data_IF_899893014266
#
_entry.id   IF_899893014266
#
_cell.length_a   1.000
_cell.length_b   1.000
_cell.length_c   1.000
_cell.angle_alpha   90.00
_cell.angle_beta   90.00
_cell.angle_gamma   90.00
#
_symmetry.space_group_name_H-M   'P 1'
#
loop_
_entity.id
_entity.type
_entity.pdbx_description
1 polymer ?
#
# COMPACT_ATOMS: atom_id res chain seq x y z
N UNK A 1 -4.52 -22.87 25.77
CA UNK A 1 -6.12 -22.29 25.43
C UNK A 1 -5.16 -20.90 24.93
N UNK A 2 -4.10 -20.69 24.01
CA UNK A 2 -3.84 -19.40 23.89
C UNK A 2 -4.67 -18.47 23.21
N UNK A 3 -4.85 -16.89 24.42
CA UNK A 3 -5.62 -15.82 24.10
C UNK A 3 -4.77 -15.29 23.25
N UNK A 4 -4.88 -15.10 22.19
CA UNK A 4 -4.43 -14.00 21.18
C UNK A 4 -5.05 -12.89 22.03
N UNK A 5 -3.93 -11.62 22.48
CA UNK A 5 -4.67 -10.14 22.48
C UNK A 5 -4.84 -9.83 21.69
N UNK A 6 -6.44 -8.94 21.52
CA UNK A 6 -7.44 -8.41 20.14
C UNK A 6 -6.24 -7.47 19.42
N UNK A 7 -5.49 -6.83 20.14
CA UNK A 7 -4.03 -5.60 19.42
C UNK A 7 -3.30 -7.08 18.39
N UNK A 8 -2.84 -7.67 19.49
CA UNK A 8 -1.80 -8.71 18.46
C UNK A 8 -2.56 -8.95 16.76
N UNK A 9 -3.91 -9.30 17.20
CA UNK A 9 -4.65 -9.91 15.72
C UNK A 9 -4.72 -8.79 14.55
N UNK A 10 -4.89 -7.50 15.20
CA UNK A 10 -5.12 -6.48 14.15
C UNK A 10 -3.63 -5.98 13.34
N UNK A 11 -2.58 -6.41 14.04
CA UNK A 11 -1.16 -5.75 13.46
C UNK A 11 -1.10 -7.27 12.33
N UNK A 12 -1.12 -8.12 13.06
CA UNK A 12 -0.98 -9.26 11.94
C UNK A 12 -1.98 -9.59 10.67
N UNK A 13 -3.05 -8.99 10.70
CA UNK A 13 -4.20 -8.69 9.82
C UNK A 13 -3.53 -7.54 8.68
N UNK A 14 -3.56 -6.25 9.73
CA UNK A 14 -2.50 -5.34 8.38
C UNK A 14 -1.38 -5.57 7.52
N UNK A 15 -0.73 -6.85 8.75
CA UNK A 15 0.73 -7.08 7.74
C UNK A 15 0.17 -7.89 6.44
N UNK A 16 -0.67 -8.91 6.43
CA UNK A 16 -1.24 -9.73 5.22
C UNK A 16 -1.73 -8.98 4.45
N UNK A 17 -2.28 -8.17 4.66
CA UNK A 17 -3.43 -6.72 3.61
C UNK A 17 -1.87 -6.43 2.90
N UNK A 18 -1.04 -5.77 3.77
CA UNK A 18 0.07 -5.21 3.29
C UNK A 18 0.99 -5.61 2.23
N UNK A 19 0.97 -6.65 2.63
CA UNK A 19 1.67 -8.16 1.53
C UNK A 19 0.86 -7.97 0.36
N UNK A 20 -0.07 -8.65 0.70
CA UNK A 20 -0.80 -8.93 -0.51
C UNK A 20 -1.13 -7.03 -2.23
N UNK A 21 -1.47 -6.27 -1.01
CA UNK A 21 -1.08 -4.62 -1.57
C UNK A 21 0.72 -4.44 -2.11
N UNK A 22 1.71 -4.99 -1.75
CA UNK A 22 2.61 -4.52 -2.38
C UNK A 22 2.87 -5.84 -3.15
N UNK A 23 3.01 -7.22 -3.50
CA UNK A 23 2.83 -8.08 -4.11
C UNK A 23 1.68 -7.68 -5.82
N UNK A 24 0.79 -7.54 -5.18
CA UNK A 24 -0.14 -7.01 -6.81
C UNK A 24 0.63 -5.70 -7.05
N UNK A 25 1.08 -4.70 -6.45
CA UNK A 25 1.50 -3.36 -6.94
C UNK A 25 2.74 -3.79 -8.07
N UNK A 26 3.42 -4.33 -7.27
CA UNK A 26 5.06 -4.57 -7.81
C UNK A 26 5.22 -5.14 -9.06
N UNK A 27 3.84 -6.22 -9.25
CA UNK A 27 3.42 -7.50 -10.06
C UNK A 27 3.50 -5.99 -11.27
N UNK A 28 2.19 -5.59 -10.82
CA UNK A 28 1.53 -4.53 -12.40
C UNK A 28 2.90 -3.57 -12.87
N UNK A 29 3.67 -3.01 -11.48
CA UNK A 29 4.41 -1.88 -11.83
C UNK A 29 6.04 -2.36 -12.80
N UNK A 30 6.37 -3.55 -13.20
CA UNK A 30 7.41 -4.17 -13.16
C UNK A 30 6.93 -4.55 -14.32
N UNK A 31 5.19 -5.12 -15.12
CA UNK A 31 4.68 -5.09 -16.08
C UNK A 31 4.45 -3.80 -17.37
N UNK A 32 4.38 -2.83 -16.70
CA UNK A 32 4.44 -1.70 -17.21
C UNK A 32 3.52 -0.89 -17.49
N UNK A 33 2.62 -1.60 -16.09
CA UNK A 33 1.16 -0.58 -16.11
C UNK A 33 1.12 0.84 -15.21
N UNK A 34 0.42 1.62 -15.91
CA UNK A 34 0.06 3.20 -15.06
C UNK A 34 0.07 2.37 -13.53
N UNK A 35 0.39 3.93 -12.62
CA UNK A 35 0.32 3.83 -11.31
C UNK A 35 -0.59 3.42 -10.89
N UNK A 36 -1.72 4.30 -11.89
CA UNK A 36 -3.35 4.64 -11.19
C UNK A 36 -3.98 2.70 -11.11
N UNK A 37 -3.50 2.45 -12.30
CA UNK A 37 -3.49 1.22 -12.70
C UNK A 37 -3.80 -0.18 -11.49
N UNK A 38 -2.20 0.47 -11.35
CA UNK A 38 -1.35 -0.98 -10.57
C UNK A 38 -2.35 -0.65 -9.10
N UNK A 39 -2.36 0.64 -8.50
CA UNK A 39 -3.37 1.23 -7.42
C UNK A 39 -4.92 0.29 -7.37
N UNK A 40 -5.23 0.62 -8.46
CA UNK A 40 -6.37 -0.17 -8.36
C UNK A 40 -6.47 -1.53 -8.50
N UNK A 41 -6.32 -2.24 -8.90
CA UNK A 41 -6.05 -3.96 -8.84
C UNK A 41 -5.58 -3.82 -7.31
N UNK A 42 -4.43 -3.38 -6.83
CA UNK A 42 -3.67 -3.89 -5.90
C UNK A 42 -4.80 -3.34 -4.33
N UNK A 43 -5.99 -2.24 -4.90
CA UNK A 43 -6.73 -2.16 -3.83
C UNK A 43 -7.74 -3.13 -3.47
N UNK A 44 -8.16 -3.64 -4.47
CA UNK A 44 -8.99 -4.79 -5.35
C UNK A 44 -8.44 -5.82 -4.17
N UNK A 45 -7.32 -6.87 -4.14
CA UNK A 45 -6.63 -7.59 -3.35
C UNK A 45 -6.75 -6.99 -2.19
N UNK A 46 -7.01 -6.03 -1.77
CA UNK A 46 -6.65 -5.75 0.11
C UNK A 46 -8.64 -6.55 0.28
N UNK A 47 -8.66 -7.03 1.58
CA UNK A 47 -10.29 -7.17 1.73
C UNK A 47 -10.16 -6.88 3.22
N UNK A 48 -9.55 -5.91 4.11
CA UNK A 48 -9.67 -5.80 4.96
C UNK A 48 -10.35 -4.45 4.76
N UNK A 49 -11.64 -4.54 5.55
CA UNK A 49 -13.02 -3.16 5.54
C UNK A 49 -12.74 -1.56 6.16
N UNK A 50 -11.59 -1.95 6.90
CA UNK A 50 -10.84 -0.89 7.57
C UNK A 50 -10.46 0.19 6.64
N UNK A 51 -9.19 -0.67 5.85
CA UNK A 51 -8.15 0.21 4.93
C UNK A 51 -8.86 0.14 3.90
N UNK A 52 -10.17 -0.57 3.42
CA UNK A 52 -10.09 -0.50 1.68
C UNK A 52 -10.77 0.52 1.48
N UNK A 53 -11.09 1.37 2.28
CA UNK A 53 -12.02 3.46 2.13
C UNK A 53 -10.82 3.89 2.07
N UNK A 54 -9.58 3.94 2.82
CA UNK A 54 -8.62 4.78 2.90
C UNK A 54 -7.93 4.78 1.68
N UNK A 55 -7.83 3.11 1.13
CA UNK A 55 -6.68 3.13 -0.03
C UNK A 55 -7.69 3.38 -1.28
N UNK A 56 -8.67 3.36 -1.23
CA UNK A 56 -9.67 4.49 -2.43
C UNK A 56 -9.52 5.22 -2.69
N UNK A 57 -9.46 6.11 -1.22
CA UNK A 57 -9.05 7.45 -1.09
C UNK A 57 -7.73 7.92 -1.55
N UNK A 58 -6.87 6.88 -1.15
CA UNK A 58 -5.45 7.03 -1.59
C UNK A 58 -5.26 7.22 -3.35
N UNK A 59 -5.62 6.22 -3.37
CA UNK A 59 -5.74 6.29 -5.33
C UNK A 59 -6.70 7.70 -5.87
N UNK A 60 -7.54 7.89 -5.42
CA UNK A 60 -8.31 9.04 -5.87
C UNK A 60 -7.07 10.49 -5.60
N UNK A 61 -6.37 11.01 -4.64
CA UNK A 61 -5.79 11.44 -4.53
C UNK A 61 -4.51 11.57 -5.00
N UNK A 62 -4.11 10.20 -5.62
CA UNK A 62 -2.94 10.35 -6.06
C UNK A 62 -2.92 10.75 -7.89
N UNK A 63 -4.02 10.22 -8.37
CA UNK A 63 -4.67 9.90 -9.67
C UNK A 63 -5.00 11.84 -9.73
N UNK A 64 -4.94 12.84 -8.81
CA UNK A 64 -5.46 13.79 -8.92
C UNK A 64 -4.05 15.02 -8.96
N UNK A 65 -3.21 14.40 -8.84
CA UNK A 65 -1.35 14.44 -8.64
C UNK A 65 -0.92 14.66 -7.64
N UNK A 66 -1.45 14.38 -6.02
CA UNK A 66 -0.97 13.99 -5.20
C UNK A 66 0.63 12.92 -5.12
N UNK A 67 1.36 13.21 -4.07
CA UNK A 67 1.94 12.12 -4.38
C UNK A 67 1.76 10.85 -2.93
N UNK A 68 2.10 9.67 -3.96
CA UNK A 68 1.64 8.36 -3.28
C UNK A 68 2.16 7.95 -1.82
N UNK A 69 3.54 8.79 -1.34
CA UNK A 69 4.19 8.64 -0.63
C UNK A 69 3.12 9.61 0.48
N UNK A 70 2.72 10.84 0.29
CA UNK A 70 2.14 11.37 1.51
C UNK A 70 0.46 10.75 1.23
N UNK A 71 -0.18 10.40 0.33
CA UNK A 71 -1.56 9.59 0.21
C UNK A 71 -1.14 8.33 0.97
N UNK A 72 -0.22 7.40 0.90
CA UNK A 72 -0.39 6.44 1.67
C UNK A 72 -0.14 6.88 3.13
N UNK A 73 0.82 8.22 3.71
CA UNK A 73 1.15 8.27 4.57
C UNK A 73 -0.37 8.84 5.55
N UNK A 74 -1.12 8.59 5.26
CA UNK A 74 -2.14 8.97 5.88
C UNK A 74 -3.37 7.80 6.34
N UNK A 75 -2.87 6.45 5.73
CA UNK A 75 -3.12 4.88 5.81
C UNK A 75 -2.76 4.56 7.07
N UNK A 76 -3.38 3.28 7.25
CA UNK A 76 -2.70 2.82 8.20
C UNK A 76 -1.50 0.94 7.83
N UNK A 77 -1.88 0.76 6.68
CA UNK A 77 -1.35 0.35 5.74
C UNK A 77 0.41 -0.06 5.56
N UNK A 78 0.72 1.06 5.97
CA UNK A 78 2.46 1.02 6.11
C UNK A 78 2.72 1.61 7.13
N UNK A 79 4.04 0.96 8.12
CA UNK A 79 4.80 2.07 9.19
C UNK A 79 5.42 3.51 8.74
N UNK A 80 5.75 4.22 9.42
CA UNK A 80 6.89 5.82 8.90
C UNK A 80 7.93 5.20 7.84
N UNK A 81 8.69 4.14 8.54
CA UNK A 81 9.74 4.03 7.78
C UNK A 81 9.41 3.64 6.17
N UNK A 82 8.50 3.41 6.05
CA UNK A 82 8.17 2.49 5.05
C UNK A 82 7.66 3.39 3.90
N UNK A 83 6.55 4.25 4.58
CA UNK A 83 6.70 5.85 3.93
C UNK A 83 8.08 7.12 3.51
N UNK A 84 8.65 7.09 4.19
CA UNK A 84 9.90 7.42 4.07
C UNK A 84 11.24 6.47 2.46
N UNK A 85 10.91 5.52 2.51
CA UNK A 85 11.13 4.50 1.12
C UNK A 85 10.46 4.27 0.08
N UNK A 86 9.11 4.50 0.01
CA UNK A 86 8.14 5.11 -1.00
C UNK A 86 8.33 6.83 -1.58
N UNK A 87 9.03 7.25 -0.62
CA UNK A 87 9.09 9.14 -1.17
C UNK A 87 10.55 8.65 -1.41
N UNK A 88 11.02 8.51 -1.13
CA UNK A 88 12.91 7.57 -2.06
C UNK A 88 12.26 7.27 -3.74
N UNK A 89 11.43 6.41 -3.51
CA UNK A 89 11.17 5.85 -4.62
C UNK A 89 10.04 6.37 -5.70
N UNK A 90 9.80 7.20 -5.26
CA UNK A 90 8.94 8.40 -6.20
C UNK A 90 9.51 9.53 -6.50
N UNK A 91 10.75 9.87 -5.78
CA UNK A 91 11.65 10.88 -6.28
C UNK A 91 12.60 10.11 -7.28
N UNK A 92 13.24 9.22 -7.52
CA UNK A 92 13.75 8.12 -7.84
C UNK A 92 12.99 7.95 -9.18
N UNK A 93 11.92 7.36 -9.60
CA UNK A 93 11.04 7.46 -10.22
C UNK A 93 10.56 5.64 -10.61
N UNK A 94 11.88 4.88 -9.13
CA UNK A 94 11.71 3.64 -9.22
C UNK A 94 11.15 2.91 -7.84
N UNK A 95 9.26 3.45 -8.12
CA UNK A 95 8.74 2.90 -7.09
C UNK A 95 8.52 1.54 -7.34
N UNK A 96 8.95 0.71 -8.46
CA UNK A 96 8.86 -0.81 -8.44
C UNK A 96 9.39 -1.81 -7.29
N UNK A 97 10.69 -1.12 -7.63
CA UNK A 97 11.81 -1.67 -6.28
C UNK A 97 11.45 -1.41 -5.01
N UNK A 98 10.82 -0.60 -4.16
CA UNK A 98 10.10 -0.23 -3.19
C UNK A 98 9.33 -1.08 -2.88
N UNK A 99 8.17 -2.03 -4.10
CA UNK A 99 7.44 -2.70 -3.69
C UNK A 99 7.49 -4.21 -3.42
N UNK A 100 9.26 -4.44 -4.22
CA UNK A 100 9.41 -5.28 -4.17
C UNK A 100 10.29 -6.58 -3.09
N UNK A 101 10.84 -5.23 -2.24
CA UNK A 101 11.12 -5.62 -1.22
C UNK A 101 10.28 -6.18 0.18
#
# INVERSE_FOLDING_TARGET
>A
KVTLKLPIISSAAITLERIRFNSGLALMLKAGLSLDRALELANSSVNNTHLKPELTIARKKVKEGEKLSATLSQTEIFPPFYISLLEVGEESGDLSRVFDE
#
